data_IF_843037874004
#
_entry.id   IF_843037874004
#
_cell.length_a   1.000
_cell.length_b   1.000
_cell.length_c   1.000
_cell.angle_alpha   90.00
_cell.angle_beta   90.00
_cell.angle_gamma   90.00
#
_symmetry.space_group_name_H-M   'P 1'
#
loop_
_entity.id
_entity.type
_entity.pdbx_description
1 polymer ?
#
# COMPACT_ATOMS: atom_id res chain seq x y z
N UNK A 1 10.82 -2.30 6.02
CA UNK A 1 10.01 -2.18 5.59
C UNK A 1 8.66 -1.20 6.57
N UNK A 2 8.39 -0.34 5.43
CA UNK A 2 7.16 0.46 5.88
C UNK A 2 5.79 0.14 6.36
N UNK A 3 5.38 -0.04 7.10
CA UNK A 3 3.89 -0.89 7.36
C UNK A 3 2.80 -1.26 6.38
N UNK A 4 2.92 -2.14 5.90
CA UNK A 4 1.49 -1.77 5.24
C UNK A 4 0.78 -1.45 5.69
N UNK A 5 -0.33 -0.38 5.00
CA UNK A 5 -1.52 0.43 5.44
C UNK A 5 -2.36 -0.83 5.75
N UNK A 6 -2.38 -0.91 6.95
CA UNK A 6 -3.25 -2.28 7.76
C UNK A 6 -4.85 -1.46 7.94
N UNK A 7 -5.28 -1.45 6.81
CA UNK A 7 -6.73 -1.55 6.20
C UNK A 7 -7.47 -2.92 7.31
N UNK A 8 -7.24 -2.36 8.44
CA UNK A 8 -8.19 -3.49 9.33
C UNK A 8 -9.98 -2.98 9.12
N UNK A 9 -10.42 -4.94 8.91
CA UNK A 9 -11.81 -4.24 9.03
C UNK A 9 -11.84 -4.97 10.34
N UNK A 10 -12.21 -4.18 11.56
CA UNK A 10 -12.85 -4.35 13.12
C UNK A 10 -13.95 -3.30 12.83
N UNK A 11 -15.09 -4.40 13.25
CA UNK A 11 -15.99 -3.87 13.39
C UNK A 11 -16.04 -4.09 15.61
N UNK A 12 -16.29 -2.76 16.01
CA UNK A 12 -15.95 -2.66 17.30
C UNK A 12 -17.94 -2.25 17.46
N UNK A 13 -18.50 -2.65 18.53
CA UNK A 13 -19.76 -1.86 18.63
C UNK A 13 -19.71 -0.57 19.58
N UNK A 14 -20.23 -0.29 19.71
CA UNK A 14 -20.42 1.20 19.73
C UNK A 14 -21.50 1.08 20.91
N UNK A 15 -21.05 1.46 22.26
CA UNK A 15 -22.18 1.76 23.08
C UNK A 15 -22.99 2.14 23.46
N UNK A 16 -24.42 2.02 23.93
CA UNK A 16 -25.50 3.08 24.02
C UNK A 16 -25.65 4.14 24.49
N UNK A 17 -25.36 5.67 24.28
CA UNK A 17 -25.17 6.52 25.36
C UNK A 17 -26.79 7.51 25.41
N UNK A 18 -27.59 7.32 26.01
CA UNK A 18 -28.50 7.84 26.44
C UNK A 18 -28.17 9.39 27.56
N UNK A 19 -28.87 10.42 26.63
CA UNK A 19 -28.48 11.63 27.51
C UNK A 19 -28.52 12.69 26.43
N UNK A 20 -29.07 13.85 26.22
CA UNK A 20 -29.30 15.29 25.52
C UNK A 20 -28.86 16.03 26.71
N UNK A 21 -27.02 17.50 25.98
CA UNK A 21 -27.50 18.04 25.98
C UNK A 21 -26.14 18.67 25.18
N UNK A 22 -25.70 20.09 24.62
CA UNK A 22 -24.96 21.02 24.20
C UNK A 22 -24.59 21.08 22.73
N UNK A 23 -24.95 21.18 22.02
CA UNK A 23 -24.21 21.51 20.53
C UNK A 23 -23.38 22.69 21.00
N UNK A 24 -22.51 23.15 20.46
CA UNK A 24 -21.67 24.15 20.17
C UNK A 24 -19.83 24.03 20.98
N UNK A 25 -19.25 23.91 20.47
CA UNK A 25 -17.14 23.50 20.49
C UNK A 25 -16.81 22.29 21.12
N UNK A 26 -17.06 21.49 19.62
CA UNK A 26 -15.47 21.06 19.51
C UNK A 26 -15.41 21.24 17.76
N UNK A 27 -15.11 21.78 17.13
CA UNK A 27 -14.99 22.01 15.61
C UNK A 27 -13.51 22.17 15.19
N UNK A 28 -12.72 22.00 15.94
CA UNK A 28 -11.02 21.94 15.95
C UNK A 28 -10.46 21.07 15.28
N UNK A 29 -10.04 21.58 13.61
CA UNK A 29 -9.32 20.74 13.30
C UNK A 29 -10.08 19.36 12.03
N UNK A 30 -10.84 19.78 11.65
CA UNK A 30 -11.30 18.57 10.46
C UNK A 30 -10.22 18.53 9.57
N UNK A 31 -9.30 17.85 9.39
CA UNK A 31 -8.32 18.08 8.05
C UNK A 31 -9.10 17.79 6.88
N UNK A 32 -9.41 19.08 6.41
CA UNK A 32 -9.95 18.77 4.84
C UNK A 32 -9.39 18.18 3.59
N UNK A 33 -9.86 17.11 3.42
CA UNK A 33 -9.35 15.69 2.37
C UNK A 33 -9.63 16.77 0.91
N UNK A 34 -9.06 17.47 0.96
CA UNK A 34 -9.45 18.09 -0.85
C UNK A 34 -9.40 19.50 -0.95
N UNK A 35 -9.72 20.48 -1.67
CA UNK A 35 -10.20 21.78 -2.32
C UNK A 35 -10.82 22.53 -1.73
N UNK A 36 -11.92 21.79 -1.35
CA UNK A 36 -13.37 22.15 -0.94
C UNK A 36 -13.90 21.31 0.19
N UNK A 37 -14.97 22.28 0.90
CA UNK A 37 -15.71 21.23 2.21
C UNK A 37 -16.24 20.60 1.49
N UNK A 38 -16.90 19.13 2.86
CA UNK A 38 -17.16 18.13 1.89
C UNK A 38 -18.93 18.27 1.96
N UNK A 39 -19.51 18.22 0.79
CA UNK A 39 -21.05 17.90 0.30
C UNK A 39 -21.84 17.52 1.30
N UNK A 40 -21.38 16.43 1.97
CA UNK A 40 -22.60 16.09 3.21
C UNK A 40 -21.24 15.06 4.67
N UNK A 41 -21.26 15.22 5.47
CA UNK A 41 -20.48 14.61 6.72
C UNK A 41 -21.81 13.58 7.71
N UNK A 42 -23.24 13.28 6.62
CA UNK A 42 -24.29 11.79 7.39
C UNK A 42 -23.09 10.95 6.82
N UNK A 43 -23.03 9.85 7.78
CA UNK A 43 -22.94 9.01 8.03
C UNK A 43 -23.98 7.81 7.18
N UNK A 44 -23.76 6.37 6.86
CA UNK A 44 -24.54 5.18 6.11
C UNK A 44 -25.68 5.02 7.04
N UNK A 45 -26.92 4.75 6.36
CA UNK A 45 -27.54 4.14 6.99
C UNK A 45 -27.30 2.58 7.03
N UNK A 46 -28.52 2.28 8.11
CA UNK A 46 -28.51 0.58 7.84
C UNK A 46 -28.75 0.02 6.77
N UNK A 47 -29.84 0.76 5.65
CA UNK A 47 -30.28 0.01 4.47
C UNK A 47 -28.96 0.45 3.66
N UNK A 48 -27.91 1.51 3.63
CA UNK A 48 -26.93 1.44 2.95
C UNK A 48 -25.38 0.23 3.31
N UNK A 49 -25.52 -0.17 4.88
CA UNK A 49 -24.80 -1.26 4.55
C UNK A 49 -25.08 -2.32 4.11
N UNK A 50 -26.66 -2.87 4.57
CA UNK A 50 -26.69 -3.60 3.47
C UNK A 50 -26.53 -4.11 2.59
N UNK A 51 -26.87 -2.73 1.14
CA UNK A 51 -26.13 -2.64 -0.12
C UNK A 51 -25.06 -2.81 -0.49
N UNK A 52 -24.17 -2.13 0.73
CA UNK A 52 -23.08 -2.37 0.23
C UNK A 52 -22.64 -3.89 0.39
N UNK A 53 -23.33 -4.67 1.22
CA UNK A 53 -23.03 -6.69 1.61
C UNK A 53 -23.44 -7.42 0.19
N UNK A 54 -24.90 -6.61 -0.43
CA UNK A 54 -25.53 -7.32 -1.79
C UNK A 54 -24.30 -7.12 -2.78
N UNK A 55 -23.56 -5.51 -3.21
CA UNK A 55 -22.44 -5.18 -3.76
C UNK A 55 -21.44 -6.26 -4.02
N UNK A 56 -21.14 -6.36 -2.16
CA UNK A 56 -19.93 -7.37 -2.50
C UNK A 56 -19.68 -8.85 -2.80
N UNK A 57 -21.21 -9.32 -2.60
CA UNK A 57 -21.22 -11.05 -2.82
C UNK A 57 -21.82 -10.82 -4.67
N UNK A 58 -22.22 -9.29 -5.23
CA UNK A 58 -22.38 -9.47 -7.18
C UNK A 58 -21.56 -9.65 -7.10
N UNK A 59 -20.30 -9.12 -6.62
CA UNK A 59 -18.90 -9.00 -7.27
C UNK A 59 -17.69 -9.87 -7.07
N UNK A 60 -18.28 -10.73 -6.14
CA UNK A 60 -17.37 -12.35 -6.11
C UNK A 60 -17.22 -13.03 -6.70
N UNK A 61 -18.19 -13.55 -7.86
CA UNK A 61 -18.12 -14.44 -9.05
C UNK A 61 -17.43 -14.03 -10.12
N UNK A 62 -16.96 -12.37 -9.83
CA UNK A 62 -16.28 -12.01 -11.47
C UNK A 62 -14.45 -12.34 -10.70
N UNK A 63 -14.62 -12.89 -9.60
CA UNK A 63 -12.87 -13.04 -9.34
C UNK A 63 -12.13 -11.49 -9.03
N UNK A 64 -13.14 -10.40 -8.87
CA UNK A 64 -12.34 -8.84 -8.40
C UNK A 64 -11.27 -9.64 -6.92
N UNK A 65 -11.52 -10.26 -6.32
CA UNK A 65 -10.91 -10.23 -4.85
C UNK A 65 -10.18 -11.27 -5.15
N UNK A 66 -8.73 -11.48 -4.71
CA UNK A 66 -7.25 -11.97 -4.82
C UNK A 66 -7.46 -12.99 -3.64
N UNK A 67 -7.16 -14.53 -3.94
CA UNK A 67 -7.01 -15.62 -2.49
C UNK A 67 -5.81 -14.82 -1.86
N UNK A 68 -6.15 -15.56 -0.47
CA UNK A 68 -5.10 -15.15 0.32
C UNK A 68 -3.49 -15.57 0.16
N UNK A 69 -3.63 -16.87 -0.60
CA UNK A 69 -2.63 -17.17 -1.00
C UNK A 69 -1.69 -16.66 -2.37
N UNK A 70 -2.46 -16.11 -3.02
CA UNK A 70 -2.05 -15.33 -4.23
C UNK A 70 -1.86 -14.29 -3.92
N UNK A 71 -2.00 -13.32 -2.79
CA UNK A 71 -1.54 -12.60 -1.75
C UNK A 71 -0.18 -12.76 -0.95
N UNK A 72 -0.24 -13.74 -0.33
CA UNK A 72 0.95 -14.30 0.21
C UNK A 72 1.92 -14.68 -0.55
N UNK A 73 1.84 -15.59 -1.92
CA UNK A 73 2.77 -15.37 -3.09
C UNK A 73 3.43 -14.31 -3.55
N UNK A 74 2.57 -13.28 -3.82
CA UNK A 74 2.73 -11.81 -4.00
C UNK A 74 4.27 -11.22 -3.28
N UNK A 75 3.82 -11.73 -1.58
CA UNK A 75 4.59 -10.58 -0.77
C UNK A 75 5.87 -11.24 -0.73
N UNK A 76 6.52 -12.93 -1.13
CA UNK A 76 7.11 -13.95 -1.09
C UNK A 76 8.36 -13.37 -2.44
N UNK A 77 7.53 -12.66 -3.40
CA UNK A 77 7.89 -12.53 -4.78
C UNK A 77 8.67 -11.23 -4.40
N UNK A 78 7.92 -10.25 -3.95
CA UNK A 78 8.49 -8.94 -3.84
C UNK A 78 9.87 -8.77 -2.56
N UNK A 79 9.45 -9.79 -1.93
CA UNK A 79 10.90 -10.04 -0.45
C UNK A 79 11.73 -10.44 -1.15
N UNK A 80 11.33 -11.44 -2.18
CA UNK A 80 12.79 -11.78 -3.22
C UNK A 80 13.46 -10.77 -3.94
N UNK A 81 12.54 -10.05 -4.50
CA UNK A 81 12.87 -9.08 -5.76
C UNK A 81 13.82 -7.70 -4.33
N UNK A 82 13.44 -7.65 -3.72
CA UNK A 82 13.68 -6.60 -2.50
C UNK A 82 15.36 -7.18 -2.41
N UNK A 83 15.32 -8.57 -2.24
CA UNK A 83 17.16 -9.00 -1.78
C UNK A 83 17.98 -8.79 -2.67
N UNK A 84 16.99 -9.09 -3.71
CA UNK A 84 17.63 -9.33 -5.21
C UNK A 84 18.58 -7.88 -5.32
N UNK A 85 17.88 -6.67 -5.31
CA UNK A 85 17.98 -5.25 -5.85
C UNK A 85 19.12 -5.08 -4.49
N UNK A 86 18.88 -4.76 -3.40
CA UNK A 86 19.72 -4.58 -2.43
C UNK A 86 21.23 -5.36 -2.77
N UNK A 87 21.68 -6.71 -2.92
CA UNK A 87 22.34 -7.49 -3.64
C UNK A 87 23.10 -6.62 -4.71
N UNK A 88 22.19 -6.39 -5.59
CA UNK A 88 23.16 -5.94 -6.87
C UNK A 88 23.48 -4.61 -6.17
N UNK A 89 22.92 -3.91 -6.23
CA UNK A 89 23.26 -2.49 -5.98
C UNK A 89 25.05 -2.08 -4.80
N UNK A 90 24.96 -3.24 -4.14
CA UNK A 90 26.03 -3.72 -3.31
C UNK A 90 27.18 -3.78 -4.00
N UNK A 91 27.06 -4.93 -5.17
CA UNK A 91 27.79 -5.34 -6.25
C UNK A 91 28.34 -4.61 -7.08
N UNK A 92 27.30 -3.87 -7.54
CA UNK A 92 27.66 -2.97 -8.35
C UNK A 92 28.28 -1.40 -7.88
N UNK A 93 27.86 -0.92 -6.58
CA UNK A 93 28.71 -0.42 -6.02
C UNK A 93 30.32 -0.50 -5.64
N UNK A 94 30.83 -1.89 -5.31
CA UNK A 94 32.14 -2.88 -4.81
C UNK A 94 32.76 -2.51 -6.73
N UNK A 95 31.94 -2.61 -7.88
CA UNK A 95 32.61 -2.35 -9.37
C UNK A 95 32.85 -0.77 -9.29
N UNK A 96 32.10 -0.43 -8.97
CA UNK A 96 32.62 1.10 -8.82
C UNK A 96 33.35 1.01 -8.12
N UNK A 97 34.28 0.77 -7.19
CA UNK A 97 35.62 1.01 -6.24
C UNK A 97 35.00 1.71 -5.05
N UNK A 98 33.79 1.43 -4.70
CA UNK A 98 33.50 1.89 -3.32
C UNK A 98 33.83 1.09 -2.34
N UNK A 99 34.63 1.64 -0.81
CA UNK A 99 35.12 0.42 0.03
C UNK A 99 33.33 -0.20 0.85
N UNK A 100 34.11 -1.99 1.05
CA UNK A 100 33.35 -2.58 1.33
C UNK A 100 32.08 -1.86 2.52
N UNK A 101 32.73 -1.55 3.43
CA UNK A 101 31.94 -0.83 4.63
C UNK A 101 30.91 0.07 4.34
N UNK A 102 30.93 1.05 2.99
CA UNK A 102 29.81 2.04 2.42
C UNK A 102 28.78 1.32 1.39
N UNK A 103 29.31 0.42 0.87
CA UNK A 103 28.34 -0.58 0.03
C UNK A 103 27.88 -1.77 0.64
N UNK A 104 28.05 -1.62 1.85
CA UNK A 104 26.56 -2.46 2.29
C UNK A 104 26.08 -1.63 3.30
N UNK A 105 26.64 -0.04 3.46
CA UNK A 105 25.13 0.87 4.00
C UNK A 105 24.32 1.76 3.03
N UNK A 106 24.96 1.64 1.76
CA UNK A 106 24.20 2.48 0.34
C UNK A 106 22.24 2.09 0.09
N UNK A 107 22.39 0.70 0.43
CA UNK A 107 20.92 0.30 0.86
C UNK A 107 20.14 0.06 -0.48
N UNK A 108 18.86 0.81 -0.74
CA UNK A 108 18.41 0.39 -1.75
C UNK A 108 16.80 0.23 -1.62
N UNK A 109 15.85 0.25 -2.02
CA UNK A 109 14.35 -0.07 -1.93
C UNK A 109 13.62 -0.43 -2.77
N UNK A 110 12.48 -1.23 -3.16
CA UNK A 110 11.95 -1.24 -3.59
C UNK A 110 10.28 -0.55 -3.46
N UNK A 111 9.70 -0.10 -4.12
CA UNK A 111 8.30 0.66 -4.12
C UNK A 111 7.30 0.36 -4.46
N UNK A 112 6.36 -0.47 -4.08
CA UNK A 112 4.89 -1.05 -4.77
C UNK A 112 4.26 0.23 -5.09
N UNK A 113 3.64 0.86 -6.64
CA UNK A 113 2.48 1.59 -6.83
C UNK A 113 1.57 0.64 -7.57
N UNK A 114 0.85 1.49 -7.97
CA UNK A 114 -0.56 1.44 -8.82
C UNK A 114 -1.81 0.31 -8.05
N UNK A 115 -2.36 -0.16 -9.05
CA UNK A 115 -3.53 -0.96 -8.82
C UNK A 115 -3.27 -1.86 -7.35
N UNK A 116 -1.79 -3.04 -7.06
CA UNK A 116 -1.47 -3.80 -6.29
C UNK A 116 -1.36 -2.92 -5.01
N UNK A 117 -0.66 -1.12 -4.86
CA UNK A 117 -0.46 -1.03 -3.71
C UNK A 117 -1.79 -0.10 -3.38
N UNK A 118 -2.65 -0.50 -4.29
CA UNK A 118 -4.20 0.31 -3.53
C UNK A 118 -5.03 -0.40 -3.19
N UNK A 119 -4.93 -2.30 -2.91
CA UNK A 119 -5.83 -3.18 -2.86
C UNK A 119 -6.69 -3.24 -3.75
N UNK A 120 -6.51 -2.78 -4.82
CA UNK A 120 -7.71 -2.56 -5.81
C UNK A 120 -7.66 -3.74 -7.06
N UNK A 121 -6.18 -4.23 -6.93
CA UNK A 121 -6.06 -5.46 -7.85
C UNK A 121 -7.03 -6.49 -8.11
N UNK A 122 -6.96 -6.64 -9.57
CA UNK A 122 -7.90 -8.17 -9.61
C UNK A 122 -7.15 -9.21 -9.65
N UNK A 123 -7.06 -10.65 -9.78
CA UNK A 123 -6.20 -12.16 -10.25
C UNK A 123 -5.93 -11.95 -11.31
N UNK A 124 -4.79 -12.10 -11.28
CA UNK A 124 -3.80 -12.22 -12.62
C UNK A 124 -3.16 -10.51 -12.88
N UNK A 125 -3.25 -9.53 -11.82
CA UNK A 125 -2.87 -8.06 -12.06
C UNK A 125 -1.54 -8.18 -11.93
N UNK A 126 -0.84 -7.67 -13.01
CA UNK A 126 0.80 -7.06 -12.61
C UNK A 126 1.35 -6.52 -11.30
N UNK A 127 2.39 -6.59 -11.21
CA UNK A 127 3.03 -6.22 -9.73
C UNK A 127 3.44 -4.38 -10.34
N UNK A 128 3.57 -3.66 -10.61
CA UNK A 128 4.20 -2.35 -10.34
C UNK A 128 5.08 -1.57 -9.44
N UNK A 129 6.36 -1.98 -9.81
CA UNK A 129 7.84 -2.00 -8.73
C UNK A 129 8.55 -0.75 -9.11
N UNK A 130 8.72 0.42 -8.58
CA UNK A 130 9.90 0.95 -8.50
C UNK A 130 11.05 0.51 -7.88
N UNK A 131 12.55 0.93 -8.19
CA UNK A 131 13.77 0.63 -7.81
C UNK A 131 14.09 1.91 -7.28
N UNK A 132 14.57 1.97 -6.24
CA UNK A 132 14.83 4.02 -5.82
C UNK A 132 16.39 2.74 -5.28
N UNK A 133 17.36 3.67 -6.14
CA UNK A 133 19.01 2.90 -5.75
C UNK A 133 19.87 4.42 -5.76
N UNK A 134 20.85 4.59 -4.79
CA UNK A 134 21.65 5.98 -4.86
C UNK A 134 22.13 6.09 -6.21
N UNK A 135 22.69 7.57 -5.82
CA UNK A 135 22.94 8.09 -7.15
C UNK A 135 23.80 7.54 -7.99
N UNK A 136 24.97 7.02 -7.43
CA UNK A 136 26.16 6.71 -8.29
C UNK A 136 25.56 5.22 -9.37
N UNK A 137 24.52 4.70 -8.83
CA UNK A 137 23.99 3.47 -9.59
C UNK A 137 23.23 4.24 -11.09
N UNK A 138 23.57 3.90 -12.11
CA UNK A 138 23.21 4.57 -13.59
C UNK A 138 22.00 3.86 -14.16
N UNK A 139 21.36 4.29 -14.37
CA UNK A 139 19.95 3.56 -15.64
C UNK A 139 20.68 2.82 -16.36
N UNK A 140 21.68 3.09 -17.00
CA UNK A 140 22.57 1.64 -17.89
C UNK A 140 22.47 0.37 -16.91
N UNK A 141 23.09 0.59 -15.89
CA UNK A 141 23.51 -0.50 -14.94
C UNK A 141 22.51 -1.48 -14.77
N UNK A 142 21.07 -0.83 -14.73
CA UNK A 142 19.89 -1.54 -14.44
C UNK A 142 19.54 -2.48 -15.26
N UNK A 143 19.91 -1.89 -16.80
CA UNK A 143 19.27 -2.54 -17.63
C UNK A 143 19.93 -3.79 -18.08
N UNK A 144 21.45 -3.40 -17.78
CA UNK A 144 22.29 -4.84 -18.16
C UNK A 144 22.32 -5.73 -17.29
N UNK A 145 21.59 -5.88 -16.11
CA UNK A 145 21.13 -7.33 -15.50
C UNK A 145 19.91 -7.42 -15.12
N UNK A 146 18.93 -6.73 -16.49
CA UNK A 146 17.64 -7.50 -16.43
C UNK A 146 17.71 -8.05 -17.63
N UNK A 147 18.45 -7.98 -18.62
CA UNK A 147 18.17 -8.63 -20.35
C UNK A 147 19.09 -10.06 -20.05
#
# INVERSE_FOLDING_TARGET
MWPASQYSHSNAPIPPNSGKANEHQNQQNLKTLGMTSAISMAGPKPIDIEKTTELKDSLAPYGVFESEQEMHHRMEVLGSLHRLVRQWIREESLRKNMPPSVADTVGGNIYTFGSYRLGVHHRGADIDALCVAPRHIDRTDLLCVVL
#
